data_IF_124590536620
#
_entry.id   IF_124590536620
#
_cell.length_a   1.000
_cell.length_b   1.000
_cell.length_c   1.000
_cell.angle_alpha   90.00
_cell.angle_beta   90.00
_cell.angle_gamma   90.00
#
_symmetry.space_group_name_H-M   'P 1'
#
loop_
_entity.id
_entity.type
_entity.pdbx_description
1 polymer ?
#
# COMPACT_ATOMS: atom_id res chain seq x y z
N UNK A 1 1.00 -9.54 2.74
CA UNK A 1 1.02 -9.48 1.51
C UNK A 1 -0.06 -9.25 0.69
N UNK A 2 -0.54 -10.87 0.84
CA UNK A 2 -1.58 -11.32 0.20
C UNK A 2 -3.44 -10.09 0.32
N UNK A 3 -3.70 -9.87 1.25
CA UNK A 3 -4.31 -8.62 2.00
C UNK A 3 -4.26 -7.49 1.34
N UNK A 4 -3.06 -7.02 0.76
CA UNK A 4 -2.73 -5.76 0.46
C UNK A 4 -2.80 -5.44 -1.05
N UNK A 5 -2.40 -6.62 -1.86
CA UNK A 5 -3.08 -6.92 -2.89
C UNK A 5 -4.26 -6.87 -3.30
N UNK A 6 -5.22 -7.73 -2.64
CA UNK A 6 -6.73 -7.73 -2.62
C UNK A 6 -7.18 -6.72 -2.14
N UNK A 7 -7.03 -5.83 -1.39
CA UNK A 7 -7.04 -4.41 -1.34
C UNK A 7 -6.72 -3.30 -2.54
N UNK A 8 -5.56 -3.48 -2.83
CA UNK A 8 -5.59 -3.07 -4.44
C UNK A 8 -6.36 -2.73 -5.74
N UNK A 9 -6.40 -4.46 -5.46
CA UNK A 9 -7.38 -4.72 -6.78
C UNK A 9 -8.92 -4.55 -6.43
N UNK A 10 -9.50 -4.70 -5.27
CA UNK A 10 -10.61 -3.94 -5.29
C UNK A 10 -10.69 -2.73 -5.08
N UNK A 11 -10.00 -1.87 -5.09
CA UNK A 11 -9.89 -0.28 -4.61
C UNK A 11 -10.29 0.06 -3.15
N UNK A 12 -10.10 -0.80 -1.91
CA UNK A 12 -10.33 -0.50 -0.78
C UNK A 12 -9.57 -0.14 -0.57
N UNK A 13 -9.03 1.35 0.13
CA UNK A 13 -8.10 2.27 0.44
C UNK A 13 -8.31 2.38 2.14
N UNK A 14 -9.29 1.94 3.02
CA UNK A 14 -9.67 1.88 4.51
C UNK A 14 -8.90 0.52 4.91
N UNK A 15 -8.73 -0.61 4.02
CA UNK A 15 -7.58 -1.73 4.23
C UNK A 15 -6.57 -1.38 4.01
N UNK A 16 -6.29 -0.64 3.21
CA UNK A 16 -4.56 0.39 3.12
C UNK A 16 -4.54 0.90 4.36
N UNK A 17 -5.22 1.60 4.34
CA UNK A 17 -4.67 2.20 6.02
C UNK A 17 -4.59 1.55 7.10
N UNK A 18 -5.72 0.85 7.07
CA UNK A 18 -5.24 0.15 8.52
C UNK A 18 -4.08 -1.15 8.34
N UNK A 19 -3.96 -1.68 7.64
CA UNK A 19 -2.77 -1.92 6.93
C UNK A 19 -1.42 -1.28 7.55
N UNK A 20 -1.46 0.01 7.02
CA UNK A 20 -0.24 0.58 7.09
C UNK A 20 -0.36 1.62 8.31
N UNK A 21 -1.03 1.49 9.49
CA UNK A 21 -1.01 2.02 10.35
C UNK A 21 -0.63 1.17 11.30
N UNK A 22 -0.70 -0.46 11.32
CA UNK A 22 -0.40 -1.65 11.93
C UNK A 22 1.22 -1.49 11.78
N UNK A 23 1.02 -1.71 10.74
CA UNK A 23 2.96 -1.88 9.87
C UNK A 23 3.30 -0.74 10.77
N UNK A 24 3.31 0.53 10.73
CA UNK A 24 3.45 1.69 11.37
C UNK A 24 4.53 1.75 12.67
N UNK A 25 3.00 1.31 13.50
CA UNK A 25 2.69 0.60 14.73
C UNK A 25 4.19 -0.29 15.21
N UNK A 26 4.59 -1.15 14.40
CA UNK A 26 5.55 -2.41 14.62
C UNK A 26 6.35 -2.05 14.13
N UNK A 27 6.72 -1.40 13.19
CA UNK A 27 7.93 -1.46 12.35
C UNK A 27 8.43 -0.11 11.97
N UNK A 28 8.07 1.27 12.32
CA UNK A 28 8.14 2.20 11.79
C UNK A 28 7.50 2.54 10.55
N UNK A 29 7.20 3.84 10.20
CA UNK A 29 7.32 4.45 8.77
C UNK A 29 8.39 4.09 7.77
N UNK A 30 9.34 4.39 8.31
CA UNK A 30 10.01 4.04 7.41
C UNK A 30 10.53 2.48 6.48
N UNK A 31 10.18 1.57 7.72
CA UNK A 31 10.53 0.48 6.97
C UNK A 31 9.24 0.09 6.57
N UNK A 32 8.12 0.63 6.23
CA UNK A 32 6.47 0.33 6.04
C UNK A 32 6.53 0.82 4.62
N UNK A 33 7.32 2.36 4.69
CA UNK A 33 7.74 2.73 3.14
C UNK A 33 8.46 1.82 2.24
N UNK A 34 9.60 1.39 2.63
CA UNK A 34 10.67 0.45 1.79
C UNK A 34 9.83 -0.44 1.75
N UNK A 35 9.27 -1.16 2.48
CA UNK A 35 8.08 -2.60 2.46
C UNK A 35 7.16 -2.31 1.08
N UNK A 36 6.64 -1.03 0.89
CA UNK A 36 6.01 -0.58 0.04
C UNK A 36 6.21 -0.25 -1.55
N UNK A 37 7.59 -0.02 -1.53
CA UNK A 37 8.61 0.72 -2.69
C UNK A 37 9.03 -0.58 -3.34
N UNK A 38 9.64 -1.03 -2.29
CA UNK A 38 10.87 -2.24 -2.91
C UNK A 38 10.34 -3.84 -2.93
N UNK A 39 9.01 -3.76 -2.47
CA UNK A 39 8.83 -5.55 -1.99
C UNK A 39 7.14 -5.60 -3.08
N UNK A 40 6.39 -4.58 -2.95
CA UNK A 40 5.45 -4.60 -4.04
C UNK A 40 5.59 -4.31 -5.37
N UNK A 41 6.52 -2.94 -5.55
CA UNK A 41 6.88 -2.79 -6.93
C UNK A 41 6.85 -3.64 -7.97
N UNK A 42 7.61 -4.26 -7.86
CA UNK A 42 8.09 -5.75 -9.02
C UNK A 42 6.50 -6.79 -9.02
N UNK A 43 5.49 -6.38 -8.27
CA UNK A 43 4.54 -7.48 -8.27
C UNK A 43 3.21 -7.07 -8.96
N UNK A 44 3.08 -5.63 -8.63
CA UNK A 44 1.60 -4.69 -9.18
C UNK A 44 2.21 -4.14 -10.51
N UNK A 45 0.77 -4.64 -11.63
CA UNK A 45 0.76 -3.92 -12.35
C UNK A 45 0.48 -2.27 -12.41
N UNK A 46 1.32 -1.41 -13.31
CA UNK A 46 0.84 -0.07 -13.59
C UNK A 46 -0.12 0.75 -13.20
N UNK A 47 -1.04 0.25 -13.10
CA UNK A 47 -2.98 0.57 -12.49
C UNK A 47 -2.84 0.36 -11.02
N UNK A 48 -2.08 -0.60 -10.66
CA UNK A 48 -1.82 -0.83 -9.20
C UNK A 48 -1.10 0.03 -8.76
N UNK A 49 0.27 0.13 -8.89
CA UNK A 49 1.30 1.24 -8.83
C UNK A 49 0.41 2.48 -9.07
N UNK A 50 -0.17 3.02 -9.60
CA UNK A 50 -0.89 4.52 -9.53
C UNK A 50 -1.35 4.78 -8.46
N UNK A 51 -2.52 3.94 -8.10
CA UNK A 51 -3.40 3.84 -7.22
C UNK A 51 -2.66 3.03 -5.89
N UNK A 52 -1.84 2.45 -5.77
CA UNK A 52 -1.04 2.90 -4.53
C UNK A 52 -0.29 4.28 -3.77
N UNK A 53 0.10 5.14 -5.54
CA UNK A 53 1.03 6.38 -5.13
C UNK A 53 -0.37 7.40 -4.86
N UNK A 54 -1.27 7.08 -5.31
CA UNK A 54 -2.61 8.13 -4.82
C UNK A 54 -2.90 8.53 -3.82
N UNK A 55 -2.96 6.56 -3.33
CA UNK A 55 -3.44 6.50 -1.46
C UNK A 55 -2.46 6.82 -0.72
N UNK A 56 -0.58 6.88 -1.12
CA UNK A 56 0.39 7.63 -0.23
C UNK A 56 0.29 9.02 -0.22
N UNK A 57 -0.09 9.73 -1.31
CA UNK A 57 -0.65 11.05 -1.68
C UNK A 57 -1.60 11.54 -0.72
N UNK A 58 -2.69 10.65 -0.32
CA UNK A 58 -4.04 10.89 0.35
C UNK A 58 -5.08 11.44 -0.54
N UNK A 59 -4.72 10.57 -1.80
CA UNK A 59 -6.01 10.44 -3.40
C UNK A 59 -6.69 9.82 -3.56
N UNK A 60 -7.83 9.49 -3.57
CA UNK A 60 -8.13 8.18 -3.34
C UNK A 60 -9.01 8.62 -4.47
N UNK A 61 -8.49 7.40 -6.00
CA UNK A 61 -9.04 7.02 -7.52
C UNK A 61 -10.16 6.61 -7.63
#
# INVERSE_FOLDING_TARGET
MGELVTALQANEPDTFKRWRLGGIQDLGEPAVTEHLLHCLDPFLSEAEQDRLLAWQLGVSL
#
